data_IF_497067579085
#
_entry.id   IF_497067579085
#
_cell.length_a   1.000
_cell.length_b   1.000
_cell.length_c   1.000
_cell.angle_alpha   90.00
_cell.angle_beta   90.00
_cell.angle_gamma   90.00
#
_symmetry.space_group_name_H-M   'P 1'
#
loop_
_entity.id
_entity.type
_entity.pdbx_description
1 polymer ?
#
# COMPACT_ATOMS: atom_id res chain seq x y z
N UNK A 1 -41.79 26.48 5.95
CA UNK A 1 -42.42 27.20 7.21
C UNK A 1 -40.84 27.18 7.98
N UNK A 2 -40.67 27.97 8.26
CA UNK A 2 -39.85 28.72 9.71
C UNK A 2 -38.48 28.02 10.14
N UNK A 3 -37.60 28.58 10.35
CA UNK A 3 -37.16 29.78 10.35
C UNK A 3 -36.04 29.72 11.40
N UNK A 4 -35.14 30.66 10.90
CA UNK A 4 -33.84 30.92 11.77
C UNK A 4 -33.47 30.59 13.22
N UNK A 5 -32.22 30.29 13.50
CA UNK A 5 -31.57 31.25 14.86
C UNK A 5 -30.00 31.28 14.88
N UNK A 6 -29.26 32.86 13.92
CA UNK A 6 -28.28 33.00 14.22
C UNK A 6 -28.18 33.48 15.47
N UNK A 7 -27.22 33.37 16.32
CA UNK A 7 -27.15 33.89 17.60
C UNK A 7 -25.60 34.05 17.90
N UNK A 8 -25.48 35.28 17.63
CA UNK A 8 -23.74 36.00 17.95
C UNK A 8 -24.04 36.05 18.81
N UNK A 9 -22.37 35.71 19.44
CA UNK A 9 -21.96 36.25 20.71
C UNK A 9 -20.06 36.78 20.52
N UNK A 10 -20.06 37.80 20.71
CA UNK A 10 -18.62 38.50 20.62
C UNK A 10 -18.57 38.67 22.23
N UNK A 11 -17.37 38.32 22.78
CA UNK A 11 -16.80 38.09 23.50
C UNK A 11 -15.30 38.44 23.68
N UNK A 12 -14.65 39.42 23.47
CA UNK A 12 -12.88 39.85 23.49
C UNK A 12 -13.01 39.50 24.88
N UNK A 13 -11.88 38.43 25.75
CA UNK A 13 -10.95 38.48 26.75
C UNK A 13 -9.50 37.24 26.59
N UNK A 14 -8.42 37.95 26.34
CA UNK A 14 -7.65 37.24 26.93
C UNK A 14 -7.42 35.76 27.36
N UNK A 15 -6.71 34.88 26.65
CA UNK A 15 -5.35 34.10 27.55
C UNK A 15 -5.91 32.96 27.60
N UNK A 16 -4.96 31.67 27.32
CA UNK A 16 -5.15 29.96 27.95
C UNK A 16 -6.11 29.30 26.65
N UNK A 17 -4.94 28.69 26.03
CA UNK A 17 -5.62 27.36 24.88
C UNK A 17 -6.56 26.47 26.33
N UNK A 18 -7.89 26.22 25.23
CA UNK A 18 -8.44 24.79 25.96
C UNK A 18 -8.94 24.31 24.50
N UNK A 19 -8.59 23.11 24.02
CA UNK A 19 -9.18 22.28 23.04
C UNK A 19 -10.01 21.35 23.71
N UNK A 20 -11.23 21.52 23.60
CA UNK A 20 -12.20 20.73 23.40
C UNK A 20 -12.73 19.76 22.05
N UNK A 21 -12.24 18.67 22.30
CA UNK A 21 -12.48 17.47 21.39
C UNK A 21 -13.96 17.62 21.19
N UNK A 22 -14.38 18.00 20.02
CA UNK A 22 -15.67 17.46 19.34
C UNK A 22 -16.03 16.83 18.37
N UNK A 23 -16.79 15.53 18.83
CA UNK A 23 -16.78 14.41 17.72
C UNK A 23 -18.36 14.44 17.24
N UNK A 24 -18.40 14.74 16.40
CA UNK A 24 -19.92 14.63 15.28
C UNK A 24 -19.67 13.29 14.63
N UNK A 25 -20.99 12.79 15.36
CA UNK A 25 -21.59 11.67 14.78
C UNK A 25 -22.39 11.97 13.50
N UNK A 26 -21.94 11.89 12.51
CA UNK A 26 -23.33 11.69 10.90
C UNK A 26 -22.98 10.27 10.29
N UNK A 27 -24.00 10.08 10.25
CA UNK A 27 -23.84 9.03 9.27
C UNK A 27 -22.98 8.58 8.42
N UNK A 28 -22.11 7.60 8.31
CA UNK A 28 -20.97 6.96 7.21
C UNK A 28 -20.07 8.01 6.90
N UNK A 29 -18.95 7.55 7.34
CA UNK A 29 -17.23 8.04 7.45
C UNK A 29 -16.84 9.04 8.71
N UNK A 30 -16.11 8.96 9.78
CA UNK A 30 -15.04 9.70 9.75
C UNK A 30 -13.94 8.81 10.56
N UNK A 31 -13.01 8.46 10.27
CA UNK A 31 -11.80 8.93 10.94
C UNK A 31 -11.05 10.14 10.52
N UNK A 32 -10.85 10.93 11.37
CA UNK A 32 -9.95 11.83 10.68
C UNK A 32 -8.55 11.72 10.52
N UNK A 33 -8.14 11.76 9.14
CA UNK A 33 -6.51 12.06 8.85
C UNK A 33 -6.75 13.40 8.46
N UNK A 34 -6.55 14.39 9.64
CA UNK A 34 -6.55 15.77 9.59
C UNK A 34 -5.07 15.59 8.50
N UNK A 35 -4.95 15.90 6.95
CA UNK A 35 -4.38 16.42 6.04
C UNK A 35 -4.65 17.11 6.14
N UNK A 36 -4.31 18.31 6.65
CA UNK A 36 -4.27 19.75 7.04
C UNK A 36 -3.99 20.29 4.99
N UNK A 37 -5.09 20.58 3.90
CA UNK A 37 -5.05 21.21 2.62
C UNK A 37 -4.24 22.33 3.02
N UNK A 38 -2.98 22.45 2.63
CA UNK A 38 -2.13 23.71 2.63
C UNK A 38 -1.04 23.19 1.36
N UNK A 39 -1.55 23.74 -0.06
CA UNK A 39 -0.90 23.75 -0.62
C UNK A 39 0.67 24.25 -0.36
N UNK A 40 1.61 22.90 -0.43
CA UNK A 40 3.46 23.83 -0.14
C UNK A 40 3.61 22.39 -0.20
N UNK A 41 5.17 22.02 -0.61
CA UNK A 41 5.73 21.07 -0.67
C UNK A 41 6.47 20.09 0.47
N UNK A 42 6.02 21.07 2.03
CA UNK A 42 6.17 20.02 3.07
C UNK A 42 5.12 19.68 4.05
N UNK A 43 4.72 18.75 3.44
CA UNK A 43 3.57 17.70 4.68
C UNK A 43 4.69 17.01 5.31
N UNK A 44 4.44 17.47 6.42
CA UNK A 44 5.18 16.43 8.13
C UNK A 44 4.33 15.86 7.99
N UNK A 45 4.59 14.67 8.18
CA UNK A 45 4.10 13.23 8.44
C UNK A 45 3.98 13.02 9.75
N UNK A 46 2.36 12.82 10.18
CA UNK A 46 1.64 12.45 11.56
C UNK A 46 3.69 11.77 12.63
N UNK A 47 3.57 12.37 13.49
CA UNK A 47 4.80 11.60 14.06
C UNK A 47 3.89 10.17 15.20
N UNK A 48 2.66 10.56 15.69
CA UNK A 48 1.75 9.90 16.24
C UNK A 48 0.93 8.62 15.28
N UNK A 49 0.53 7.45 15.81
CA UNK A 49 0.24 6.45 15.40
C UNK A 49 -1.21 6.65 14.82
N UNK A 50 -1.50 6.47 13.66
CA UNK A 50 -2.77 6.59 13.08
C UNK A 50 -3.12 5.44 12.22
N UNK A 51 -4.70 5.82 12.54
CA UNK A 51 -5.32 4.41 11.71
C UNK A 51 -6.19 5.05 10.08
N UNK A 52 -6.04 4.03 9.75
CA UNK A 52 -7.01 3.77 8.32
C UNK A 52 -8.16 2.90 7.93
N UNK A 53 -9.19 3.05 8.05
CA UNK A 53 -10.48 2.49 8.22
C UNK A 53 -11.41 2.18 6.95
N UNK A 54 -11.59 1.28 6.47
CA UNK A 54 -12.86 1.30 5.12
C UNK A 54 -13.33 0.17 5.63
N UNK A 55 -14.88 0.37 6.40
CA UNK A 55 -15.51 -1.18 6.56
C UNK A 55 -15.03 -2.16 7.31
N UNK A 56 -14.48 -3.36 7.16
CA UNK A 56 -14.40 -4.39 8.38
C UNK A 56 -12.82 -4.18 8.33
N UNK A 57 -12.43 -3.89 7.20
CA UNK A 57 -10.52 -3.53 7.53
C UNK A 57 -9.87 -1.89 8.12
N UNK A 58 -8.87 -2.36 8.48
CA UNK A 58 -7.66 -1.22 9.08
C UNK A 58 -6.87 -1.07 8.24
N UNK A 59 -5.96 0.27 8.95
CA UNK A 59 -4.26 -0.60 8.84
C UNK A 59 -4.23 0.89 10.11
N UNK A 60 -3.32 -0.03 10.82
CA UNK A 60 -2.71 1.22 11.86
C UNK A 60 -1.41 1.44 11.51
N UNK A 61 -0.90 3.08 11.03
CA UNK A 61 0.34 3.34 10.85
C UNK A 61 0.95 3.83 12.01
N UNK A 62 2.29 3.99 11.86
CA UNK A 62 3.59 4.95 12.09
C UNK A 62 4.48 5.09 11.13
N UNK A 63 4.77 6.54 11.50
CA UNK A 63 5.88 7.19 10.65
C UNK A 63 7.39 7.14 11.18
N UNK A 64 8.83 6.59 10.30
CA UNK A 64 9.27 6.87 10.41
C UNK A 64 10.65 7.39 9.81
N UNK A 65 11.46 7.75 10.39
CA UNK A 65 12.70 8.56 9.89
C UNK A 65 13.86 7.53 9.55
N UNK A 66 14.27 7.23 8.34
CA UNK A 66 15.52 6.78 8.08
C UNK A 66 16.58 7.02 7.74
N UNK A 67 18.09 6.69 8.93
CA UNK A 67 19.23 7.31 8.55
C UNK A 67 19.88 7.49 7.32
N UNK A 68 19.68 6.44 6.64
CA UNK A 68 20.64 6.57 5.78
C UNK A 68 20.66 7.31 4.11
N UNK A 69 21.40 8.57 3.97
CA UNK A 69 21.98 8.35 2.70
C UNK A 69 21.19 9.90 2.27
N UNK A 70 20.12 10.45 3.37
CA UNK A 70 19.30 11.27 3.04
C UNK A 70 18.23 10.67 4.08
N UNK A 71 16.73 12.02 4.65
CA UNK A 71 16.10 11.78 5.10
C UNK A 71 14.71 11.17 4.40
N UNK A 72 15.55 9.75 4.33
CA UNK A 72 13.90 9.03 3.76
C UNK A 72 13.24 8.75 5.03
N UNK A 73 11.40 8.76 4.37
CA UNK A 73 10.51 8.48 5.35
C UNK A 73 10.19 7.07 5.12
N UNK A 74 9.76 6.47 5.99
CA UNK A 74 8.45 5.48 5.83
C UNK A 74 7.66 5.20 6.81
N UNK A 75 6.38 4.65 6.61
CA UNK A 75 4.94 4.72 7.28
C UNK A 75 5.49 2.91 7.24
N UNK A 76 5.47 2.63 8.24
CA UNK A 76 5.32 1.01 8.86
C UNK A 76 3.65 0.96 9.44
N UNK A 77 3.20 -0.35 8.69
CA UNK A 77 1.38 -0.76 8.63
C UNK A 77 1.56 -2.06 9.07
N UNK A 78 0.13 -1.83 10.19
CA UNK A 78 -0.15 -3.45 10.44
C UNK A 78 -1.68 -3.57 9.99
N UNK A 79 -1.97 -4.59 9.42
CA UNK A 79 -3.29 -4.59 9.04
C UNK A 79 -4.09 -5.53 10.34
N UNK A 80 -5.58 -4.69 10.56
CA UNK A 80 -6.62 -5.44 11.44
C UNK A 80 -7.74 -5.69 10.57
N UNK A 81 -8.54 -6.77 11.17
CA UNK A 81 -9.98 -7.16 10.71
C UNK A 81 -11.24 -6.87 11.74
N UNK A 82 -12.14 -6.08 11.79
CA UNK A 82 -13.12 -6.00 12.53
C UNK A 82 -13.69 -7.43 12.81
N UNK A 83 -13.98 -8.09 13.69
CA UNK A 83 -14.50 -9.32 13.93
C UNK A 83 -15.90 -9.18 14.24
N UNK A 84 -16.83 -10.36 14.06
CA UNK A 84 -18.30 -10.11 14.34
C UNK A 84 -18.83 -9.96 16.08
N UNK A 85 -17.50 -9.71 16.80
CA UNK A 85 -17.66 -9.02 18.45
C UNK A 85 -17.69 -7.53 18.24
N UNK A 86 -17.36 -7.10 17.02
CA UNK A 86 -17.11 -5.38 16.57
C UNK A 86 -15.89 -5.59 17.32
N UNK A 87 -14.63 -5.98 17.69
CA UNK A 87 -13.42 -6.02 18.36
C UNK A 87 -12.56 -6.00 16.96
N UNK A 88 -11.20 -5.33 16.52
CA UNK A 88 -10.42 -5.29 15.23
C UNK A 88 -8.95 -5.93 16.02
N UNK A 89 -8.79 -7.39 15.31
CA UNK A 89 -7.59 -8.06 15.77
C UNK A 89 -6.67 -8.24 13.79
N UNK A 90 -5.38 -7.99 14.77
CA UNK A 90 -4.60 -7.95 14.08
C UNK A 90 -4.41 -9.18 12.98
N UNK A 91 -4.03 -9.08 11.53
CA UNK A 91 -4.00 -9.92 10.55
C UNK A 91 -2.69 -10.49 10.37
N UNK A 92 -2.70 -12.04 10.35
CA UNK A 92 -1.80 -12.48 9.75
C UNK A 92 -1.18 -12.76 8.39
N UNK A 93 -0.11 -13.31 8.30
CA UNK A 93 0.18 -13.75 6.43
C UNK A 93 -0.93 -14.30 5.81
N UNK A 94 -1.43 -15.42 6.22
CA UNK A 94 -2.17 -16.17 5.59
C UNK A 94 -3.77 -15.80 5.47
N UNK A 95 -4.49 -14.74 6.59
CA UNK A 95 -5.64 -14.17 6.21
C UNK A 95 -5.56 -13.13 5.42
N UNK A 96 -3.97 -11.94 5.33
CA UNK A 96 -4.17 -11.34 4.32
C UNK A 96 -4.02 -11.90 2.87
N UNK A 97 -3.23 -13.07 3.01
CA UNK A 97 -2.97 -13.49 1.64
C UNK A 97 -4.17 -14.14 0.62
N UNK A 98 -5.19 -14.69 1.96
CA UNK A 98 -6.33 -15.34 1.30
C UNK A 98 -7.52 -14.30 0.77
N UNK A 99 -7.48 -12.74 1.71
CA UNK A 99 -8.24 -11.97 1.37
C UNK A 99 -7.75 -11.23 0.58
N UNK A 100 -6.57 -11.53 -0.19
CA UNK A 100 -6.06 -10.90 -1.58
C UNK A 100 -6.99 -11.42 -2.65
N UNK A 101 -6.98 -12.70 -2.23
CA UNK A 101 -8.03 -14.03 -3.58
C UNK A 101 -9.02 -13.77 -3.49
N UNK A 102 -9.54 -13.89 -2.44
CA UNK A 102 -11.40 -13.81 -2.15
C UNK A 102 -11.94 -12.92 -2.03
N UNK A 103 -11.53 -11.88 -1.43
CA UNK A 103 -12.09 -10.67 -0.82
C UNK A 103 -12.30 -9.41 -1.75
N UNK A 104 -13.41 -8.90 -2.45
CA UNK A 104 -13.06 -7.13 -3.14
C UNK A 104 -13.23 -6.45 -2.43
N UNK A 105 -13.79 -6.58 -0.99
CA UNK A 105 -13.57 -5.25 -0.11
C UNK A 105 -12.32 -4.82 0.38
N UNK A 106 -11.69 -6.27 0.51
CA UNK A 106 -10.20 -6.08 1.02
C UNK A 106 -9.41 -5.12 0.14
N UNK A 107 -9.40 -6.12 -1.44
CA UNK A 107 -8.60 -5.58 -2.52
C UNK A 107 -9.02 -4.06 -2.30
N UNK A 108 -10.17 -3.60 -2.04
CA UNK A 108 -10.72 -2.34 -2.41
C UNK A 108 -10.09 -1.59 -1.56
N UNK A 109 -10.23 -1.84 -0.16
CA UNK A 109 -9.14 -1.32 1.25
C UNK A 109 -8.20 -1.08 0.89
N UNK A 110 -7.50 -1.88 0.56
CA UNK A 110 -6.05 -2.03 0.44
C UNK A 110 -5.49 -1.58 -1.01
N UNK A 111 -6.12 -1.22 -2.08
CA UNK A 111 -5.94 -0.04 -2.97
C UNK A 111 -6.39 1.41 -2.33
N UNK A 112 -7.03 2.02 -1.86
CA UNK A 112 -7.55 2.68 -1.48
C UNK A 112 -6.17 3.46 -0.36
N UNK A 113 -5.57 2.37 1.13
CA UNK A 113 -4.86 2.63 1.58
C UNK A 113 -3.51 3.20 1.04
N UNK A 114 -3.39 2.33 0.04
CA UNK A 114 -2.01 2.52 -0.58
C UNK A 114 -1.94 3.52 -1.58
N UNK A 115 -3.05 4.17 -2.30
CA UNK A 115 -3.49 5.09 -3.10
C UNK A 115 -3.41 6.80 -2.55
N UNK A 116 -3.93 6.79 -1.03
CA UNK A 116 -3.73 7.61 -0.08
C UNK A 116 -2.62 7.88 0.59
N UNK A 117 -1.74 6.97 0.49
CA UNK A 117 0.08 7.14 1.10
C UNK A 117 0.54 8.92 0.29
N UNK A 118 0.73 9.71 1.52
CA UNK A 118 1.43 10.96 1.11
C UNK A 118 2.58 10.82 0.48
N UNK A 119 2.81 10.22 -0.17
CA UNK A 119 4.36 10.19 -1.07
C UNK A 119 4.24 10.37 -2.10
N UNK A 120 5.37 10.82 -2.99
CA UNK A 120 4.71 10.78 -4.97
C UNK A 120 5.06 9.50 -5.47
N UNK A 121 5.71 9.29 -5.21
CA UNK A 121 6.21 7.16 -5.02
C UNK A 121 6.87 6.84 -3.83
N UNK A 122 6.76 5.11 -3.72
CA UNK A 122 7.38 4.81 -2.58
C UNK A 122 7.64 3.07 -3.52
N UNK A 123 8.47 2.56 -2.56
CA UNK A 123 8.80 1.26 -1.96
C UNK A 123 7.49 0.73 -1.07
N UNK A 124 7.01 -0.35 -1.45
CA UNK A 124 6.01 -1.05 -1.05
C UNK A 124 6.85 -2.28 -0.43
N UNK A 125 7.04 -2.30 0.79
CA UNK A 125 7.47 -3.96 1.45
C UNK A 125 7.12 -4.29 2.15
N UNK A 126 7.00 -6.15 2.68
CA UNK A 126 6.62 -6.41 3.53
C UNK A 126 7.56 -7.35 4.47
N UNK A 127 6.45 -7.50 5.51
CA UNK A 127 8.14 -8.48 6.16
C UNK A 127 7.96 -9.67 5.42
N UNK A 128 9.32 -10.72 5.50
CA UNK A 128 9.37 -11.81 4.93
C UNK A 128 8.40 -13.08 5.78
N UNK A 129 8.47 -14.16 4.70
CA UNK A 129 7.22 -15.33 5.09
C UNK A 129 7.52 -16.66 4.63
N UNK A 130 7.25 -17.23 4.72
CA UNK A 130 7.66 -18.73 5.08
C UNK A 130 5.91 -19.49 4.30
N UNK A 131 6.45 -20.81 4.11
CA UNK A 131 4.79 -21.70 4.36
C UNK A 131 4.63 -21.76 5.60
N UNK A 132 5.31 -22.32 6.54
CA UNK A 132 5.03 -22.47 7.82
C UNK A 132 4.65 -21.49 8.57
N UNK A 133 5.29 -20.82 8.26
CA UNK A 133 5.05 -18.96 8.95
C UNK A 133 3.46 -18.45 8.69
N UNK A 134 2.81 -18.29 7.48
CA UNK A 134 1.81 -18.03 7.05
C UNK A 134 0.22 -18.09 8.37
N UNK A 135 0.27 -18.49 9.02
CA UNK A 135 -0.73 -18.81 10.02
C UNK A 135 -0.73 -18.17 11.43
N UNK A 136 0.59 -17.83 11.63
CA UNK A 136 1.32 -17.38 13.11
C UNK A 136 2.07 -16.01 12.74
N UNK A 137 2.11 -15.26 11.99
CA UNK A 137 3.63 -14.43 11.71
C UNK A 137 2.68 -13.31 11.70
N UNK A 138 2.65 -12.17 12.49
CA UNK A 138 1.52 -10.88 12.00
C UNK A 138 1.88 -10.53 10.62
N UNK A 139 0.96 -9.84 9.55
CA UNK A 139 1.06 -9.18 8.29
C UNK A 139 1.95 -7.96 9.01
N UNK A 140 2.61 -7.52 8.21
CA UNK A 140 3.14 -5.86 8.31
C UNK A 140 3.62 -5.03 6.72
N UNK A 141 3.73 -4.02 6.68
CA UNK A 141 4.18 -3.52 5.36
C UNK A 141 4.77 -2.30 5.74
N UNK A 142 5.63 -1.74 4.60
CA UNK A 142 5.85 -0.59 4.92
C UNK A 142 5.95 0.18 4.03
N UNK A 143 5.68 1.57 3.33
CA UNK A 143 5.50 2.37 2.43
C UNK A 143 7.16 2.99 2.90
N UNK A 144 8.09 3.52 1.75
CA UNK A 144 9.80 3.76 2.33
C UNK A 144 9.36 5.23 0.89
N UNK A 145 9.02 6.61 0.77
CA UNK A 145 9.19 7.67 0.48
C UNK A 145 10.88 7.35 -0.64
N UNK A 146 10.54 8.18 -1.49
CA UNK A 146 11.70 8.21 -2.83
C UNK A 146 11.60 8.83 -3.77
N UNK A 147 12.67 10.05 -3.87
CA UNK A 147 12.36 10.93 -4.78
C UNK A 147 12.92 10.62 -6.09
N UNK A 148 13.28 9.20 -6.14
CA UNK A 148 13.30 8.38 -7.46
C UNK A 148 12.27 8.07 -7.98
N UNK A 149 11.01 7.95 -7.54
CA UNK A 149 9.58 8.07 -8.66
C UNK A 149 9.08 9.46 -9.10
N UNK A 150 10.31 10.35 -8.35
CA UNK A 150 9.28 11.84 -8.86
C UNK A 150 9.34 11.85 -10.48
N UNK A 151 8.50 12.51 -11.34
CA UNK A 151 8.83 12.30 -12.76
C UNK A 151 9.21 11.07 -13.55
N UNK A 152 9.30 9.82 -13.29
CA UNK A 152 9.36 8.89 -13.74
C UNK A 152 8.60 8.56 -14.90
N UNK A 153 9.18 8.38 -16.26
CA UNK A 153 8.33 8.02 -17.13
C UNK A 153 8.33 6.47 -17.37
N UNK A 154 6.96 6.04 -18.04
CA UNK A 154 7.14 4.44 -17.63
C UNK A 154 7.69 3.81 -18.95
N UNK A 155 8.12 2.90 -18.28
CA UNK A 155 9.01 2.04 -19.74
C UNK A 155 8.65 0.45 -19.85
N UNK A 156 7.61 -0.01 -20.47
CA UNK A 156 7.35 -1.54 -20.62
C UNK A 156 8.17 -2.13 -21.30
N UNK A 157 9.12 -1.57 -22.38
CA UNK A 157 10.13 -2.20 -23.05
C UNK A 157 10.74 -3.72 -22.64
N UNK A 158 11.32 -3.66 -21.60
CA UNK A 158 11.84 -4.84 -20.86
C UNK A 158 10.40 -6.16 -20.37
N UNK A 159 9.49 -5.78 -20.47
CA UNK A 159 8.38 -6.39 -20.03
C UNK A 159 7.75 -6.88 -21.59
N UNK A 160 7.96 -6.39 -22.36
CA UNK A 160 7.43 -7.13 -24.04
C UNK A 160 7.05 -8.08 -24.24
N UNK A 161 7.87 -9.08 -23.83
CA UNK A 161 7.36 -10.53 -24.22
C UNK A 161 6.77 -11.25 -23.69
N UNK A 162 6.24 -10.91 -22.53
CA UNK A 162 5.01 -10.80 -21.64
C UNK A 162 3.66 -10.65 -21.60
N UNK A 163 3.76 -9.15 -21.74
CA UNK A 163 2.81 -8.11 -21.83
C UNK A 163 1.85 -7.96 -22.88
N UNK A 164 2.83 -7.46 -24.19
CA UNK A 164 2.48 -6.99 -25.39
C UNK A 164 1.23 -7.84 -25.91
N UNK A 165 1.11 -9.40 -26.05
CA UNK A 165 -0.09 -9.71 -26.58
C UNK A 165 -0.97 -9.09 -25.60
N UNK A 166 -1.32 -8.43 -24.58
CA UNK A 166 -2.49 -8.00 -23.66
C UNK A 166 -2.82 -6.80 -23.57
N UNK A 167 -1.92 -5.98 -24.43
CA UNK A 167 -2.20 -4.58 -24.42
C UNK A 167 -3.78 -4.40 -24.84
N UNK A 168 -4.20 -3.27 -24.35
CA UNK A 168 -5.36 -2.91 -24.65
C UNK A 168 -6.66 -3.58 -23.57
N UNK A 169 -5.87 -4.94 -22.74
CA UNK A 169 -6.65 -5.25 -21.72
C UNK A 169 -6.71 -5.12 -20.24
N UNK A 170 -7.12 -5.15 -19.37
CA UNK A 170 -6.88 -5.39 -17.98
C UNK A 170 -6.28 -6.75 -17.20
N UNK A 171 -5.17 -7.08 -17.65
CA UNK A 171 -4.65 -8.43 -17.86
C UNK A 171 -3.01 -7.84 -16.54
N UNK A 172 -2.89 -8.93 -16.00
CA UNK A 172 -1.88 -8.66 -15.03
C UNK A 172 -0.89 -10.60 -15.75
N UNK A 173 0.13 -10.33 -15.86
CA UNK A 173 1.08 -10.87 -16.31
C UNK A 173 1.94 -11.70 -14.94
N UNK A 174 1.96 -13.01 -14.54
CA UNK A 174 2.95 -13.26 -13.82
C UNK A 174 4.12 -13.91 -14.25
N UNK A 175 5.23 -14.42 -14.18
CA UNK A 175 6.31 -14.70 -15.00
C UNK A 175 7.99 -15.02 -14.18
N UNK A 176 8.67 -15.81 -14.49
CA UNK A 176 10.36 -16.12 -13.78
C UNK A 176 10.74 -14.64 -14.31
N UNK A 177 11.45 -14.02 -13.39
CA UNK A 177 12.96 -13.33 -13.73
C UNK A 177 13.59 -13.83 -15.07
N UNK A 178 14.98 -13.12 -15.51
CA UNK A 178 15.29 -13.85 -16.04
C UNK A 178 16.21 -14.52 -15.29
N UNK A 179 16.78 -14.62 -14.53
CA UNK A 179 17.75 -15.51 -13.80
C UNK A 179 16.89 -16.62 -12.82
N UNK A 180 15.57 -16.70 -12.99
CA UNK A 180 15.07 -17.50 -12.33
C UNK A 180 14.32 -17.79 -10.84
N UNK A 181 15.31 -16.51 -10.25
CA UNK A 181 15.20 -16.07 -8.72
C UNK A 181 14.67 -15.66 -7.83
N UNK A 182 12.99 -15.03 -8.77
CA UNK A 182 11.92 -13.90 -8.38
C UNK A 182 10.95 -14.26 -9.37
N UNK A 183 9.40 -14.20 -9.35
CA UNK A 183 8.27 -13.96 -9.90
C UNK A 183 8.24 -12.53 -9.88
N UNK A 184 8.06 -12.22 -11.37
CA UNK A 184 7.45 -10.75 -11.23
C UNK A 184 6.31 -10.77 -12.08
N UNK A 185 5.64 -9.94 -11.37
CA UNK A 185 3.97 -9.86 -11.50
C UNK A 185 3.33 -8.20 -12.15
N UNK A 186 3.26 -8.27 -13.03
CA UNK A 186 2.82 -7.08 -14.14
C UNK A 186 2.20 -6.96 -14.71
N UNK A 187 1.03 -5.61 -14.75
CA UNK A 187 0.27 -5.73 -15.51
C UNK A 187 0.52 -4.61 -17.02
N UNK A 188 -0.65 -5.35 -18.11
CA UNK A 188 -0.38 -4.86 -19.02
C UNK A 188 -0.91 -3.25 -19.31
N UNK A 189 -0.66 -2.70 -20.95
CA UNK A 189 -1.37 -1.34 -20.86
C UNK A 189 -2.40 -1.60 -20.95
N UNK A 190 -3.61 -1.35 -20.18
CA UNK A 190 -4.99 -1.48 -20.07
C UNK A 190 -5.13 -0.20 -21.25
N UNK A 191 -6.32 -0.43 -21.93
CA UNK A 191 -6.93 0.51 -23.26
C UNK A 191 -7.35 1.77 -22.80
N UNK A 192 -7.28 2.98 -23.45
CA UNK A 192 -7.98 4.25 -22.56
C UNK A 192 -6.82 4.40 -21.63
N UNK A 193 -5.80 4.19 -21.29
CA UNK A 193 -4.95 4.36 -19.62
C UNK A 193 -3.60 4.69 -20.32
N UNK A 194 -3.73 5.91 -19.77
CA UNK A 194 -1.96 6.87 -19.79
C UNK A 194 -1.14 6.35 -19.18
N UNK A 195 0.05 6.17 -19.92
CA UNK A 195 1.15 5.40 -19.22
C UNK A 195 1.81 5.36 -18.10
N UNK A 196 1.41 6.86 -17.67
CA UNK A 196 1.42 7.39 -16.63
C UNK A 196 1.03 6.76 -15.17
N UNK A 197 0.51 6.06 -15.83
CA UNK A 197 -0.39 5.09 -14.56
C UNK A 197 0.77 3.88 -14.21
N UNK A 198 1.28 3.69 -15.19
CA UNK A 198 2.34 2.36 -14.68
C UNK A 198 3.56 2.62 -14.10
N UNK A 199 4.26 3.36 -14.26
CA UNK A 199 6.10 3.81 -13.80
C UNK A 199 6.11 3.08 -12.17
N UNK A 200 5.39 3.09 -11.51
CA UNK A 200 4.99 2.09 -10.30
C UNK A 200 4.16 2.13 -9.44
N UNK A 201 4.13 1.86 -8.63
CA UNK A 201 2.86 1.27 -7.67
C UNK A 201 2.16 2.84 -7.21
N UNK A 202 2.57 3.60 -6.62
CA UNK A 202 2.10 4.68 -6.13
C UNK A 202 1.29 5.49 -7.46
N UNK A 203 1.33 5.63 -8.59
CA UNK A 203 1.19 6.05 -9.68
C UNK A 203 -0.18 5.19 -9.99
N UNK A 204 -0.14 3.48 -10.47
CA UNK A 204 -0.77 2.67 -10.70
C UNK A 204 -2.21 2.71 -9.58
N UNK A 205 -2.17 3.19 -8.27
CA UNK A 205 -2.74 3.06 -7.54
C UNK A 205 -3.96 4.16 -7.59
N UNK A 206 -2.98 5.23 -7.72
CA UNK A 206 -3.98 6.62 -8.37
C UNK A 206 -4.63 6.55 -9.56
N UNK A 207 -3.95 6.23 -11.16
CA UNK A 207 -4.69 6.12 -11.96
C UNK A 207 -5.06 5.24 -12.84
N UNK A 208 -4.33 3.91 -12.36
CA UNK A 208 -4.74 2.18 -13.23
C UNK A 208 -6.55 2.59 -12.79
N UNK A 209 -6.76 1.35 -14.06
CA UNK A 209 -7.87 0.93 -13.66
C UNK A 209 -8.45 0.09 -12.25
N UNK A 210 -9.73 0.36 -11.73
CA UNK A 210 -9.87 -0.80 -10.71
C UNK A 210 -10.01 -2.19 -11.05
N UNK A 211 -10.61 -2.42 -12.22
CA UNK A 211 -10.72 -3.89 -12.16
C UNK A 211 -9.28 -4.30 -12.43
N UNK A 212 -8.15 -3.67 -12.82
CA UNK A 212 -6.81 -4.39 -13.35
C UNK A 212 -5.85 -3.82 -11.98
N UNK A 213 -6.45 -3.19 -10.75
CA UNK A 213 -5.88 -3.40 -9.58
C UNK A 213 -6.47 -4.38 -8.88
N UNK A 214 -7.64 -4.56 -8.82
CA UNK A 214 -8.08 -6.11 -8.28
C UNK A 214 -7.41 -7.18 -9.15
N UNK A 215 -7.26 -7.62 -10.14
CA UNK A 215 -6.22 -8.20 -11.42
C UNK A 215 -5.25 -8.41 -10.56
N UNK A 216 -4.36 -7.52 -10.08
CA UNK A 216 -3.19 -7.06 -9.73
C UNK A 216 -2.98 -7.90 -8.56
N UNK A 217 -3.67 -7.67 -7.27
CA UNK A 217 -4.08 -8.30 -6.33
C UNK A 217 -4.54 -10.24 -5.98
N UNK A 218 -5.09 -10.20 -6.95
CA UNK A 218 -5.33 -11.71 -7.40
C UNK A 218 -4.54 -12.28 -7.75
N UNK A 219 -3.73 -11.82 -8.71
CA UNK A 219 -2.56 -12.91 -9.33
C UNK A 219 -1.69 -12.44 -8.27
N UNK A 220 -1.43 -11.77 -7.64
CA UNK A 220 -0.29 -11.66 -6.35
C UNK A 220 -0.71 -13.02 -5.19
N UNK A 221 -1.87 -12.65 -5.01
CA UNK A 221 -2.32 -13.88 -4.05
C UNK A 221 -1.99 -15.46 -4.70
N UNK A 222 -2.33 -15.86 -5.96
CA UNK A 222 -2.23 -17.18 -6.68
C UNK A 222 -0.58 -17.30 -7.01
N UNK A 223 0.36 -15.85 -7.39
CA UNK A 223 1.52 -16.31 -7.35
C UNK A 223 2.16 -16.74 -5.84
N UNK A 224 1.91 -16.35 -4.82
CA UNK A 224 2.90 -15.85 -3.82
C UNK A 224 2.36 -17.73 -3.03
N UNK A 225 1.11 -17.87 -3.17
CA UNK A 225 0.82 -19.59 -2.98
C UNK A 225 1.38 -20.03 -3.20
N UNK A 226 1.14 -20.19 -4.75
CA UNK A 226 2.59 -21.41 -5.50
C UNK A 226 4.11 -21.13 -5.21
N UNK A 227 5.09 -19.87 -4.90
CA UNK A 227 6.11 -19.67 -5.29
C UNK A 227 6.38 -20.32 -3.66
N UNK A 228 5.53 -20.41 -2.58
CA UNK A 228 5.49 -20.59 -1.20
C UNK A 228 5.42 -22.26 -1.33
N UNK A 229 5.03 -22.93 -2.08
CA UNK A 229 5.02 -24.29 -2.31
C UNK A 229 5.76 -24.54 -3.03
N UNK A 230 6.34 -24.06 -4.04
CA UNK A 230 7.47 -24.53 -4.63
C UNK A 230 9.08 -24.17 -3.85
N UNK A 231 9.09 -23.17 -3.28
CA UNK A 231 10.85 -23.01 -2.30
C UNK A 231 10.17 -23.93 -0.87
N UNK A 232 9.48 -23.99 -0.50
CA UNK A 232 9.38 -24.69 1.00
C UNK A 232 10.34 -25.59 1.22
N UNK A 233 11.35 -25.08 2.57
CA UNK A 233 11.06 -23.95 3.34
C UNK A 233 11.71 -22.85 3.59
N UNK A 234 11.82 -22.32 2.24
CA UNK A 234 12.54 -21.52 2.00
C UNK A 234 11.64 -19.89 2.59
N UNK A 235 12.61 -19.02 2.54
CA UNK A 235 11.35 -17.47 2.29
C UNK A 235 11.60 -17.26 1.43
N UNK A 236 9.94 -15.97 1.39
CA UNK A 236 9.91 -15.29 0.03
C UNK A 236 9.90 -13.58 0.50
N UNK A 237 10.09 -12.67 -0.38
CA UNK A 237 10.22 -11.57 0.09
C UNK A 237 9.34 -11.00 -0.55
N UNK A 238 8.11 -9.94 -0.66
CA UNK A 238 7.26 -9.61 -0.96
C UNK A 238 7.25 -8.10 -1.46
N UNK A 239 7.74 -7.73 -2.86
CA UNK A 239 7.61 -6.14 -2.55
C UNK A 239 7.55 -5.57 -4.09
N UNK A 240 7.30 -4.32 -4.05
CA UNK A 240 7.80 -3.56 -5.38
C UNK A 240 8.95 -3.06 -5.23
N UNK A 241 9.48 -3.37 -6.52
CA UNK A 241 10.73 -2.07 -7.16
C UNK A 241 11.19 -1.23 -8.04
N UNK A 242 11.47 -0.48 -8.66
CA UNK A 242 11.29 0.42 -9.89
C UNK A 242 12.52 0.66 -10.43
N UNK A 243 13.49 0.77 -9.77
CA UNK A 243 15.10 1.08 -9.75
C UNK A 243 15.05 1.05 -11.21
N UNK A 244 15.11 0.03 -11.81
CA UNK A 244 15.97 -0.33 -13.15
C UNK A 244 15.18 -0.31 -14.03
N UNK A 245 13.67 -0.78 -14.17
CA UNK A 245 12.98 -0.53 -14.95
C UNK A 245 11.44 0.01 -14.83
N UNK A 246 11.43 1.06 -15.20
CA UNK A 246 10.30 1.98 -14.32
C UNK A 246 8.63 1.81 -15.54
N UNK A 247 8.76 0.21 -15.06
CA UNK A 247 7.09 0.01 -15.28
C UNK A 247 6.88 -1.25 -14.05
N UNK A 248 5.24 -0.89 -13.50
CA UNK A 248 5.30 -1.41 -12.05
C UNK A 248 5.15 -2.84 -12.18
N UNK A 249 5.81 -3.55 -11.33
CA UNK A 249 6.36 -4.95 -11.33
C UNK A 249 5.96 -5.34 -10.00
N UNK A 250 5.50 -6.29 -8.91
CA UNK A 250 5.64 -6.33 -7.93
C UNK A 250 6.83 -7.92 -7.60
N UNK A 251 7.37 -8.05 -6.85
CA UNK A 251 8.27 -8.72 -7.21
C UNK A 251 7.78 -10.07 -5.93
N UNK A 252 8.68 -11.51 -6.23
CA UNK A 252 8.55 -12.40 -5.24
C UNK A 252 9.71 -12.61 -5.30
N UNK A 253 11.09 -12.32 -4.75
CA UNK A 253 12.26 -12.94 -4.26
C UNK A 253 12.77 -13.57 -3.64
N UNK A 254 13.26 -14.37 -3.83
CA UNK A 254 14.22 -15.46 -3.28
C UNK A 254 15.26 -15.14 -1.96
N UNK A 255 15.54 -13.32 -2.09
CA UNK A 255 16.59 -13.05 -1.11
C UNK A 255 16.15 -11.09 -0.99
N UNK A 256 16.78 -10.15 0.12
CA UNK A 256 15.64 -8.93 -0.32
C UNK A 256 17.07 -8.42 -0.45
N UNK A 257 17.36 -8.58 -2.11
CA UNK A 257 17.67 -7.59 -2.37
C UNK A 257 17.45 -6.45 -2.90
N UNK A 258 16.17 -6.20 -3.13
CA UNK A 258 15.50 -4.75 -3.51
C UNK A 258 14.80 -4.13 -2.01
N UNK A 259 15.44 -4.69 -0.89
CA UNK A 259 14.42 -4.09 0.38
C UNK A 259 15.67 -2.53 0.74
N UNK A 260 14.85 -1.70 0.98
CA UNK A 260 15.25 -0.61 1.53
C UNK A 260 15.31 -0.86 2.60
N UNK A 261 14.22 -1.34 3.72
CA UNK A 261 13.90 -0.84 5.08
C UNK A 261 14.62 -2.39 5.81
N UNK A 262 15.22 -2.09 6.40
CA UNK A 262 16.32 -3.13 6.61
C UNK A 262 15.84 -3.86 8.13
N UNK A 263 14.88 -3.92 8.74
CA UNK A 263 14.34 -4.72 9.63
C UNK A 263 13.66 -5.39 8.92
N UNK A 264 13.00 -5.35 7.44
CA UNK A 264 12.83 -6.39 7.09
C UNK A 264 13.48 -7.80 5.71
N UNK A 265 14.99 -7.46 5.89
CA UNK A 265 16.21 -7.64 5.68
C UNK A 265 16.42 -9.23 6.32
N UNK A 266 16.53 -9.19 7.77
CA UNK A 266 17.21 -9.86 8.98
C UNK A 266 16.15 -10.61 9.47
N UNK A 267 15.88 -12.04 8.61
CA UNK A 267 14.81 -13.30 8.97
C UNK A 267 15.47 -14.36 9.73
N UNK A 268 15.47 -14.22 10.89
CA UNK A 268 15.29 -15.52 11.60
C UNK A 268 13.71 -15.99 11.43
N UNK A 269 14.05 -17.45 10.87
CA UNK A 269 12.78 -17.56 10.76
C UNK A 269 11.67 -18.47 11.61
#
# INVERSE_FOLDING_TARGET
HLGRLLGTWMGRKSGVEHWKKVAFVVAGFVLAIQIVSMGSTDKKLPTDKFEFIKGAYSAVGQAEELLSGGRSRAICLALTKQEKDGKRKDMVWGTVLEAWGTDPNFRQFFSSLLKEAPFDGYYWECNPVTKATLSSKPFKMVLVDSAYFKGLKADGSPFSSHIDSKKGTNAVAAFPNLRGDAIMIVPAKAEGVGEDAYPHLAAFMRKGPEQQKDALWSELCKSLKLRLQEVSPKTVWVSTHGGGVSWLHLRLDSRPKYYTYQKFKNFDA
#
